data_IF_969405944911
#
_entry.id   IF_969405944911
#
_cell.length_a   1.000
_cell.length_b   1.000
_cell.length_c   1.000
_cell.angle_alpha   90.00
_cell.angle_beta   90.00
_cell.angle_gamma   90.00
#
_symmetry.space_group_name_H-M   'P 1'
#
loop_
_entity.id
_entity.type
_entity.pdbx_description
1 polymer ?
#
# COMPACT_ATOMS: atom_id res chain seq x y z
N UNK A 1 12.00 26.04 -12.44
CA UNK A 1 11.04 25.55 -12.01
C UNK A 1 10.11 26.09 -10.32
N UNK A 2 9.56 26.43 -10.60
CA UNK A 2 8.76 27.39 -9.46
C UNK A 2 8.15 26.46 -8.75
N UNK A 3 8.82 26.24 -7.15
CA UNK A 3 8.15 25.26 -5.72
C UNK A 3 6.96 25.37 -5.77
N UNK A 4 5.86 24.54 -6.30
CA UNK A 4 4.74 24.79 -6.14
C UNK A 4 4.27 25.35 -5.28
N UNK A 5 3.46 25.90 -4.87
CA UNK A 5 3.20 27.06 -3.66
C UNK A 5 2.06 26.39 -2.65
N UNK A 6 2.72 24.91 -2.33
CA UNK A 6 2.14 24.42 -1.20
C UNK A 6 1.25 25.12 -0.76
N UNK A 7 0.36 25.04 0.16
CA UNK A 7 -0.61 25.62 0.57
C UNK A 7 -1.02 27.56 0.14
N UNK A 8 -1.61 27.10 -1.26
CA UNK A 8 -2.39 28.06 -2.29
C UNK A 8 -3.84 27.26 -2.10
N UNK A 9 -4.86 28.73 -2.25
CA UNK A 9 -6.54 28.17 -2.47
C UNK A 9 -6.22 27.34 -3.92
N UNK A 10 -6.08 27.50 -4.58
CA UNK A 10 -5.59 26.50 -5.80
C UNK A 10 -5.11 25.06 -5.67
N UNK A 11 -4.26 24.72 -4.96
CA UNK A 11 -3.62 23.76 -4.47
C UNK A 11 -4.96 22.65 -3.70
N UNK A 12 -5.64 23.39 -2.52
CA UNK A 12 -6.72 23.06 -1.72
C UNK A 12 -7.58 23.29 -2.49
N UNK A 13 -8.30 23.70 -3.62
CA UNK A 13 -9.45 23.30 -4.42
C UNK A 13 -9.06 22.09 -5.32
N UNK A 14 -8.10 21.81 -5.64
CA UNK A 14 -7.76 20.87 -6.66
C UNK A 14 -7.86 19.44 -5.70
N UNK A 15 -7.10 19.55 -3.99
CA UNK A 15 -6.94 17.99 -3.41
C UNK A 15 -8.18 18.04 -2.54
N UNK A 16 -9.01 18.83 -2.29
CA UNK A 16 -10.25 18.55 -1.42
C UNK A 16 -11.40 19.04 -2.50
N UNK A 17 -11.54 19.79 -3.85
CA UNK A 17 -12.59 20.12 -3.88
C UNK A 17 -13.28 21.06 -3.79
N UNK A 18 -14.61 21.70 -4.16
CA UNK A 18 -15.47 22.75 -3.77
C UNK A 18 -16.07 21.97 -2.29
N UNK A 19 -15.30 22.53 -1.52
CA UNK A 19 -16.11 22.23 0.45
C UNK A 19 -16.18 23.58 0.88
N UNK A 20 -16.79 23.26 2.15
CA UNK A 20 -17.46 24.63 2.59
C UNK A 20 -16.00 25.61 3.54
N UNK A 21 -14.62 24.36 3.83
CA UNK A 21 -13.71 24.71 4.10
C UNK A 21 -13.08 25.90 3.31
N UNK A 22 -12.77 25.74 1.82
CA UNK A 22 -12.25 26.11 0.61
C UNK A 22 -13.34 27.36 0.33
N UNK A 23 -14.54 27.10 0.12
CA UNK A 23 -15.69 28.36 0.06
C UNK A 23 -14.90 29.30 1.82
N UNK A 24 -14.88 28.98 2.88
CA UNK A 24 -14.10 29.43 3.89
C UNK A 24 -13.40 30.31 3.34
N UNK A 25 -12.13 29.82 3.29
CA UNK A 25 -10.90 30.60 2.57
C UNK A 25 -11.07 31.52 1.76
N UNK A 26 -12.13 31.39 0.40
CA UNK A 26 -12.25 31.95 -0.61
C UNK A 26 -12.89 32.78 -0.22
N UNK A 27 -13.90 33.50 0.28
CA UNK A 27 -14.09 34.86 1.05
C UNK A 27 -13.63 35.17 1.87
N UNK A 28 -12.71 34.80 3.07
CA UNK A 28 -11.92 35.20 3.77
C UNK A 28 -10.73 36.17 3.21
N UNK A 29 -10.23 35.77 1.62
CA UNK A 29 -9.04 36.04 0.54
C UNK A 29 -9.86 37.17 0.26
N UNK A 30 -11.03 36.94 -0.31
CA UNK A 30 -12.06 38.30 -1.04
C UNK A 30 -11.92 39.48 0.44
N UNK A 31 -12.24 38.78 1.50
CA UNK A 31 -12.44 39.89 2.36
C UNK A 31 -11.03 41.10 2.65
N UNK A 32 -10.13 39.81 2.28
CA UNK A 32 -8.66 40.76 2.76
C UNK A 32 -8.50 42.12 1.58
N UNK A 33 -8.68 41.40 0.21
CA UNK A 33 -8.61 42.24 -1.06
C UNK A 33 -9.91 43.72 -0.24
N UNK A 34 -10.43 43.37 -0.24
CA UNK A 34 -11.86 44.29 0.18
C UNK A 34 -11.58 45.83 0.90
N UNK A 35 -10.89 44.35 2.26
CA UNK A 35 -10.11 45.62 3.40
C UNK A 35 -8.81 46.47 3.16
N UNK A 36 -7.98 45.59 1.95
CA UNK A 36 -6.60 46.37 1.38
C UNK A 36 -7.45 47.88 0.73
N UNK A 37 -8.09 47.53 -0.41
CA UNK A 37 -8.53 48.51 -0.80
C UNK A 37 -9.06 49.57 -0.47
N UNK A 38 -10.07 49.51 0.65
CA UNK A 38 -11.01 50.32 1.90
C UNK A 38 -10.31 51.05 2.49
N UNK A 39 -8.87 50.41 3.51
CA UNK A 39 -8.46 51.02 4.00
C UNK A 39 -6.98 52.67 3.78
N UNK A 40 -7.00 52.28 2.65
CA UNK A 40 -6.15 52.76 1.77
C UNK A 40 -4.56 52.74 2.04
N UNK A 41 -4.66 51.48 2.95
CA UNK A 41 -2.85 51.23 3.55
C UNK A 41 -2.87 49.41 3.66
N UNK A 42 -1.49 49.64 3.32
CA UNK A 42 -1.18 47.93 2.74
C UNK A 42 -1.47 47.24 3.94
N UNK A 43 -2.02 47.72 5.51
CA UNK A 43 -1.76 46.74 6.95
C UNK A 43 -3.14 45.78 6.47
N UNK A 44 -3.20 44.62 6.18
CA UNK A 44 -4.00 43.91 6.90
C UNK A 44 -4.82 43.65 8.68
N UNK A 45 -5.68 43.58 8.53
CA UNK A 45 -6.30 43.35 9.82
C UNK A 45 -5.30 42.48 10.54
N UNK A 46 -4.87 41.87 11.92
CA UNK A 46 -4.44 40.91 12.38
C UNK A 46 -6.12 39.75 12.60
N UNK A 47 -7.13 40.43 12.40
CA UNK A 47 -7.85 39.59 12.82
C UNK A 47 -8.40 38.58 11.04
N UNK A 48 -8.25 39.43 10.41
CA UNK A 48 -8.44 38.94 8.95
C UNK A 48 -7.26 37.84 8.57
N UNK A 49 -6.11 38.12 8.75
CA UNK A 49 -4.86 37.03 8.92
C UNK A 49 -5.52 35.70 9.58
N UNK A 50 -5.89 36.48 11.11
CA UNK A 50 -5.94 35.07 11.92
C UNK A 50 -7.37 34.31 11.31
N UNK A 51 -8.70 34.14 10.54
CA UNK A 51 -9.64 34.00 9.85
C UNK A 51 -9.31 33.17 8.77
N UNK A 52 -7.79 33.35 8.08
CA UNK A 52 -7.46 32.93 6.49
C UNK A 52 -6.41 31.52 7.35
N UNK A 53 -5.36 31.99 8.09
CA UNK A 53 -4.58 31.14 9.00
C UNK A 53 -5.79 29.88 9.57
N UNK A 54 -6.42 30.04 10.23
CA UNK A 54 -7.68 29.27 10.84
C UNK A 54 -8.32 28.44 9.55
N UNK A 55 -8.66 28.75 8.37
CA UNK A 55 -9.39 28.42 7.42
C UNK A 55 -7.90 27.37 6.49
N UNK A 56 -6.99 27.92 6.33
CA UNK A 56 -6.03 27.20 5.61
C UNK A 56 -5.29 25.58 6.65
N UNK A 57 -5.48 26.23 7.64
CA UNK A 57 -5.02 25.16 9.05
C UNK A 57 -6.37 23.89 9.03
N UNK A 58 -7.15 24.53 8.70
CA UNK A 58 -8.64 23.68 9.00
C UNK A 58 -8.73 22.62 7.92
N UNK A 59 -8.19 23.45 6.72
CA UNK A 59 -8.02 22.13 4.65
C UNK A 59 -6.96 21.30 5.12
N UNK A 60 -5.53 21.59 5.77
CA UNK A 60 -4.77 20.91 5.44
C UNK A 60 -4.55 20.09 6.79
N UNK A 61 -5.36 20.24 7.88
CA UNK A 61 -5.73 18.47 8.36
C UNK A 61 -6.60 17.87 8.15
N UNK A 62 -7.32 18.51 7.16
CA UNK A 62 -8.33 17.30 6.23
C UNK A 62 -7.83 16.63 5.39
N UNK A 63 -6.77 17.43 4.63
CA UNK A 63 -6.00 16.61 3.54
C UNK A 63 -5.02 15.90 4.31
N UNK A 64 -4.18 15.77 5.18
CA UNK A 64 -3.60 15.22 6.48
C UNK A 64 -4.19 13.98 6.47
N UNK A 65 -5.51 13.84 7.09
CA UNK A 65 -6.64 12.82 7.65
C UNK A 65 -6.80 12.15 6.61
N UNK A 66 -7.27 12.59 5.39
CA UNK A 66 -6.99 11.33 4.04
C UNK A 66 -5.94 10.90 3.58
N UNK A 67 -5.43 11.51 3.84
CA UNK A 67 -3.82 10.96 2.88
C UNK A 67 -3.65 9.55 4.69
N UNK A 68 -3.44 10.03 5.46
CA UNK A 68 -3.07 9.29 6.49
C UNK A 68 -3.66 7.70 6.60
N UNK A 69 -5.64 8.20 6.62
CA UNK A 69 -6.06 7.06 5.94
C UNK A 69 -6.02 6.29 5.03
N UNK A 70 -5.42 6.88 3.49
CA UNK A 70 -5.24 6.18 2.93
C UNK A 70 -3.72 5.20 3.31
N UNK A 71 -3.05 5.56 3.40
CA UNK A 71 -1.74 5.40 3.50
C UNK A 71 -2.20 4.03 4.69
N UNK A 72 -2.79 4.57 5.59
CA UNK A 72 -3.16 3.15 6.57
C UNK A 72 -4.27 2.01 6.07
N UNK A 73 -4.83 2.29 5.09
CA UNK A 73 -5.40 1.19 4.37
C UNK A 73 -4.66 0.73 3.01
N UNK A 74 -3.79 1.18 2.83
CA UNK A 74 -2.75 0.67 1.81
C UNK A 74 -1.84 -0.18 2.64
N UNK A 75 -0.92 0.07 3.70
CA UNK A 75 -0.58 -0.78 4.54
C UNK A 75 -1.37 -2.24 4.97
N UNK A 76 -2.31 -1.88 5.28
CA UNK A 76 -3.55 -3.73 5.35
C UNK A 76 -3.76 -4.03 4.16
N UNK A 77 -3.82 -3.75 3.47
CA UNK A 77 -3.72 -4.99 1.68
C UNK A 77 -2.70 -5.03 1.58
N UNK A 78 -1.66 -4.41 2.15
CA UNK A 78 -0.22 -5.07 1.84
C UNK A 78 -0.06 -6.21 2.90
N UNK A 79 -0.52 -6.14 4.06
CA UNK A 79 0.28 -6.60 5.16
C UNK A 79 -1.12 -7.88 4.80
N UNK A 80 -1.77 -8.15 4.47
CA UNK A 80 -3.18 -9.00 4.02
C UNK A 80 -2.31 -9.77 3.00
N UNK A 81 -2.06 -9.14 1.79
CA UNK A 81 -1.27 -10.07 0.47
C UNK A 81 -0.42 -10.69 1.07
N UNK A 82 0.53 -10.16 2.01
CA UNK A 82 2.12 -10.77 2.43
C UNK A 82 1.26 -12.13 3.50
N UNK A 83 0.85 -11.64 4.18
CA UNK A 83 0.10 -13.32 4.49
C UNK A 83 -0.63 -14.30 4.13
N UNK A 84 -1.15 -13.83 2.77
CA UNK A 84 -1.82 -14.72 2.00
C UNK A 84 -0.33 -15.65 1.38
N UNK A 85 0.34 -14.80 0.70
CA UNK A 85 2.19 -15.35 0.43
C UNK A 85 2.32 -16.06 1.09
N UNK A 86 2.29 -15.63 2.45
CA UNK A 86 3.12 -16.48 3.05
C UNK A 86 2.87 -18.14 3.46
N UNK A 87 1.46 -17.71 3.81
CA UNK A 87 0.41 -18.70 3.46
C UNK A 87 0.92 -20.03 2.53
N UNK A 88 0.30 -19.73 1.04
CA UNK A 88 1.22 -20.75 -0.15
C UNK A 88 2.46 -21.09 -0.19
N UNK A 89 3.50 -20.04 0.39
CA UNK A 89 4.90 -20.55 0.78
C UNK A 89 5.32 -21.65 1.59
N UNK A 90 4.45 -21.39 3.09
CA UNK A 90 4.05 -23.00 3.28
C UNK A 90 3.28 -24.01 2.82
N UNK A 91 2.36 -23.88 2.30
CA UNK A 91 1.92 -24.89 1.50
C UNK A 91 2.60 -25.34 0.64
N UNK A 92 3.63 -24.91 -0.87
CA UNK A 92 4.31 -25.26 -1.35
C UNK A 92 5.60 -25.81 -0.87
N UNK A 93 6.24 -25.72 0.50
CA UNK A 93 7.04 -26.52 1.09
C UNK A 93 6.50 -27.61 1.67
N UNK A 94 5.23 -27.69 2.39
CA UNK A 94 4.86 -29.20 2.46
C UNK A 94 4.76 -29.71 1.60
N UNK A 95 3.94 -29.11 -0.08
CA UNK A 95 4.02 -30.33 -0.97
C UNK A 95 5.04 -30.93 -1.94
N UNK A 96 6.28 -29.53 -1.47
CA UNK A 96 8.11 -30.12 -2.29
C UNK A 96 8.02 -31.40 -1.13
N UNK A 97 8.32 -31.27 -0.11
CA UNK A 97 8.08 -32.21 0.68
C UNK A 97 7.92 -33.71 0.85
N UNK A 98 6.37 -33.43 1.07
CA UNK A 98 5.63 -34.74 0.47
C UNK A 98 6.22 -35.30 -1.11
N UNK A 99 6.58 -34.82 -2.30
CA UNK A 99 6.97 -35.04 -3.36
C UNK A 99 8.18 -35.47 -3.16
N UNK A 100 9.17 -34.99 -2.74
CA UNK A 100 10.04 -35.70 -1.96
C UNK A 100 10.77 -36.99 -1.50
N UNK A 101 9.48 -37.07 -0.55
CA UNK A 101 8.97 -38.39 0.41
C UNK A 101 9.03 -39.14 -0.82
N UNK A 102 7.67 -39.41 -1.56
CA UNK A 102 7.16 -40.12 -2.81
C UNK A 102 8.39 -40.48 -3.23
N UNK A 103 9.00 -39.57 -4.00
CA UNK A 103 10.20 -39.83 -4.87
C UNK A 103 11.14 -41.14 -4.24
N UNK A 104 11.53 -40.55 -2.88
CA UNK A 104 12.51 -41.83 -2.18
C UNK A 104 11.80 -42.96 -2.36
N UNK A 105 10.41 -43.20 -1.87
CA UNK A 105 10.00 -44.36 -1.83
C UNK A 105 9.82 -44.78 -3.34
N UNK A 106 9.50 -44.42 -4.36
CA UNK A 106 9.28 -44.97 -5.50
C UNK A 106 10.60 -45.46 -6.14
N UNK A 107 11.93 -44.62 -6.03
CA UNK A 107 13.23 -45.16 -5.68
C UNK A 107 13.49 -46.03 -4.93
N UNK A 108 13.31 -46.47 -4.23
CA UNK A 108 13.25 -47.87 -3.12
C UNK A 108 12.79 -49.00 -3.74
N UNK A 109 11.81 -48.56 -4.15
CA UNK A 109 10.62 -50.05 -4.64
C UNK A 109 11.34 -50.19 -5.86
N UNK A 110 11.69 -49.50 -6.92
CA UNK A 110 12.14 -49.86 -8.00
C UNK A 110 13.80 -50.67 -7.98
N UNK A 111 14.49 -50.22 -7.01
CA UNK A 111 16.11 -50.61 -6.55
C UNK A 111 15.50 -51.86 -5.65
N UNK A 112 14.28 -52.32 -5.05
CA UNK A 112 13.79 -53.60 -4.41
C UNK A 112 13.68 -54.80 -5.12
N UNK A 113 12.25 -54.14 -6.62
CA UNK A 113 12.33 -54.91 -7.32
C UNK A 113 13.34 -55.29 -8.71
N UNK A 114 14.21 -54.37 -8.86
CA UNK A 114 15.64 -55.26 -9.38
C UNK A 114 16.38 -56.06 -8.55
N UNK A 115 16.83 -56.06 -7.39
CA UNK A 115 17.23 -56.81 -6.55
C UNK A 115 16.68 -58.19 -6.47
N UNK A 116 15.27 -58.26 -6.46
CA UNK A 116 14.08 -59.74 -6.67
C UNK A 116 14.61 -60.00 -7.65
N UNK A 117 14.68 -59.18 -9.00
CA UNK A 117 14.83 -59.45 -10.79
C UNK A 117 16.20 -60.35 -10.83
N UNK A 118 17.14 -59.38 -9.83
CA UNK A 118 18.76 -59.98 -10.36
C UNK A 118 18.35 -62.07 -9.74
N UNK A 119 17.60 -61.92 -8.70
CA UNK A 119 17.77 -63.27 -7.56
C UNK A 119 17.21 -64.38 -8.70
N UNK A 120 16.23 -64.17 -9.16
CA UNK A 120 15.32 -64.57 -9.66
C UNK A 120 15.92 -65.35 -11.35
N UNK A 121 17.48 -64.50 -11.81
CA UNK A 121 17.90 -65.04 -13.10
C UNK A 121 18.87 -66.17 -12.69
N UNK A 122 19.36 -65.72 -11.28
CA UNK A 122 20.37 -66.96 -10.95
C UNK A 122 20.20 -68.03 -10.75
N UNK A 123 18.92 -68.26 -10.37
CA UNK A 123 18.08 -69.49 -9.88
C UNK A 123 17.56 -70.42 -11.01
N UNK A 124 17.95 -69.35 -11.94
CA UNK A 124 18.33 -71.02 -12.76
C UNK A 124 19.62 -71.58 -13.25
N UNK A 125 19.93 -72.29 -13.02
CA UNK A 125 20.92 -73.30 -13.49
C UNK A 125 21.02 -73.82 -15.01
N UNK A 126 21.62 -73.53 -15.87
CA UNK A 126 21.72 -74.01 -16.84
C UNK A 126 21.60 -75.31 -16.50
N UNK A 127 20.35 -76.16 -17.34
CA UNK A 127 20.70 -77.63 -17.71
C UNK A 127 20.84 -77.93 -18.94
N UNK A 128 22.36 -78.81 -18.45
CA UNK A 128 23.25 -79.33 -19.47
C UNK A 128 22.48 -80.39 -19.95
#
# INVERSE_FOLDING_TARGET
MSVPNWFNLRYFEQTIGESYRSRGLRKSLVMKEKNSRFSGSPKISRSIKNVIFIWKLLIKVKVQKTETLHLRNRTKELASETGLLKSEMRTLKWELANAKSELALARNSLTFYKEIRSIGVESSPDQS
#
